data_IF_297570374065
#
_entry.id   IF_297570374065
#
_cell.length_a   1.000
_cell.length_b   1.000
_cell.length_c   1.000
_cell.angle_alpha   90.00
_cell.angle_beta   90.00
_cell.angle_gamma   90.00
#
_symmetry.space_group_name_H-M   'P 1'
#
loop_
_entity.id
_entity.type
_entity.pdbx_description
1 polymer ?
#
# COMPACT_ATOMS: atom_id res chain seq x y z
N UNK A 1 28.88 22.16 -49.56
CA UNK A 1 27.79 21.71 -48.18
C UNK A 1 26.62 22.35 -48.32
N UNK A 2 25.55 21.82 -48.02
CA UNK A 2 24.11 22.90 -47.81
C UNK A 2 23.81 22.48 -45.77
N UNK A 3 24.54 23.15 -45.43
CA UNK A 3 23.83 23.47 -43.60
C UNK A 3 22.20 23.56 -43.84
N UNK A 4 21.29 22.49 -43.34
CA UNK A 4 20.35 22.26 -42.98
C UNK A 4 20.07 22.64 -41.35
N UNK A 5 19.79 24.35 -41.30
CA UNK A 5 19.50 25.02 -40.27
C UNK A 5 17.57 24.79 -39.55
N UNK A 6 17.44 24.61 -38.50
CA UNK A 6 16.37 25.13 -38.42
C UNK A 6 16.04 26.09 -38.21
N UNK A 7 14.80 26.54 -38.45
CA UNK A 7 13.79 27.82 -38.72
C UNK A 7 13.64 28.03 -37.32
N UNK A 8 13.47 29.70 -36.93
CA UNK A 8 12.98 30.14 -36.06
C UNK A 8 11.56 29.79 -35.66
N UNK A 9 10.94 29.97 -36.19
CA UNK A 9 9.21 29.55 -36.60
C UNK A 9 9.29 27.98 -36.72
N UNK A 10 10.06 27.22 -36.99
CA UNK A 10 10.04 25.69 -36.68
C UNK A 10 10.66 25.19 -35.37
N UNK A 11 11.61 26.06 -34.69
CA UNK A 11 11.68 25.50 -33.41
C UNK A 11 10.69 26.17 -32.43
N UNK A 12 9.96 27.12 -32.76
CA UNK A 12 8.56 27.87 -31.67
C UNK A 12 7.95 26.81 -31.79
N UNK A 13 7.42 26.30 -33.24
CA UNK A 13 6.34 25.71 -33.63
C UNK A 13 6.31 24.07 -33.10
N UNK A 14 7.43 23.56 -32.57
CA UNK A 14 8.27 22.27 -32.17
C UNK A 14 7.85 22.24 -30.45
N UNK A 15 8.58 23.71 -30.08
CA UNK A 15 8.01 23.96 -28.36
C UNK A 15 6.66 23.69 -28.06
N UNK A 16 6.20 24.21 -29.04
CA UNK A 16 4.21 24.84 -28.89
C UNK A 16 3.77 23.54 -28.77
N UNK A 17 3.94 22.63 -29.92
CA UNK A 17 3.77 21.42 -30.08
C UNK A 17 3.68 20.88 -28.40
N UNK A 18 5.22 20.39 -27.96
CA UNK A 18 5.66 19.89 -26.54
C UNK A 18 5.31 20.00 -25.55
N UNK A 19 4.66 21.73 -25.72
CA UNK A 19 3.89 21.97 -24.69
C UNK A 19 2.56 21.14 -24.58
N UNK A 20 1.78 21.45 -25.35
CA UNK A 20 0.49 20.63 -25.34
C UNK A 20 0.43 19.61 -25.16
N UNK A 21 1.94 18.85 -25.42
CA UNK A 21 1.40 17.31 -25.39
C UNK A 21 1.97 16.94 -23.85
N UNK A 22 2.90 17.75 -23.25
CA UNK A 22 3.32 17.59 -21.72
C UNK A 22 1.84 18.00 -20.47
N UNK A 23 1.37 18.93 -21.21
CA UNK A 23 -0.01 19.04 -20.33
C UNK A 23 -0.90 17.91 -20.16
N UNK A 24 -0.89 16.50 -21.04
CA UNK A 24 -1.64 15.90 -21.45
C UNK A 24 -0.89 14.44 -20.60
N UNK A 25 0.44 14.63 -20.88
CA UNK A 25 1.09 13.20 -20.58
C UNK A 25 1.69 13.51 -19.09
N UNK A 26 1.82 14.83 -18.03
CA UNK A 26 2.15 14.28 -17.10
C UNK A 26 1.27 14.43 -16.01
N UNK A 27 -0.28 14.92 -16.08
CA UNK A 27 -0.96 14.16 -15.00
C UNK A 27 -1.27 12.67 -15.16
N UNK A 28 -1.13 12.49 -16.24
CA UNK A 28 -1.29 10.59 -16.56
C UNK A 28 -0.09 10.26 -15.87
N UNK A 29 1.00 10.54 -15.78
CA UNK A 29 2.08 9.64 -15.31
C UNK A 29 2.13 9.89 -13.54
N UNK A 30 1.33 10.83 -13.30
CA UNK A 30 1.08 11.29 -11.51
C UNK A 30 0.31 10.48 -11.31
N UNK A 31 -0.92 9.94 -11.92
CA UNK A 31 -1.89 9.11 -11.54
C UNK A 31 -1.14 8.05 -11.63
N UNK A 32 -0.49 7.11 -12.87
CA UNK A 32 -0.04 5.73 -12.53
C UNK A 32 1.00 5.75 -11.43
N UNK A 33 1.92 6.73 -11.19
CA UNK A 33 2.96 6.73 -9.83
C UNK A 33 2.36 6.70 -8.93
N UNK A 34 0.71 7.62 -8.70
CA UNK A 34 0.54 7.45 -7.30
C UNK A 34 -0.46 6.11 -7.51
N UNK A 35 -1.03 5.24 -8.27
CA UNK A 35 -1.76 3.97 -8.26
C UNK A 35 -0.52 2.70 -8.32
N UNK A 36 0.86 2.73 -8.36
CA UNK A 36 2.23 1.86 -8.04
C UNK A 36 2.45 2.09 -6.72
N UNK A 37 2.00 3.75 -6.02
CA UNK A 37 2.56 3.55 -4.46
C UNK A 37 1.25 2.62 -3.66
N UNK A 38 0.15 2.84 -4.24
CA UNK A 38 -1.01 2.19 -3.54
C UNK A 38 -0.61 0.57 -3.69
N UNK A 39 -0.66 0.28 -4.87
CA UNK A 39 0.25 -1.13 -5.19
C UNK A 39 0.97 -1.82 -3.80
N UNK A 40 2.43 -0.97 -4.13
CA UNK A 40 3.24 -1.28 -3.12
C UNK A 40 3.03 -1.06 -1.64
N UNK A 41 2.17 -0.13 -1.20
CA UNK A 41 1.72 -0.25 0.10
C UNK A 41 0.45 -1.35 0.83
N UNK A 42 -0.44 -2.07 -0.45
CA UNK A 42 -1.11 -2.60 0.04
C UNK A 42 -0.29 -4.42 -0.02
N UNK A 43 0.86 -4.39 -1.14
CA UNK A 43 1.57 -5.67 -0.74
C UNK A 43 2.31 -5.97 0.28
N UNK A 44 2.71 -4.67 1.20
CA UNK A 44 3.68 -4.24 1.91
C UNK A 44 2.42 -4.84 3.22
N UNK A 45 1.66 -4.37 3.26
CA UNK A 45 0.52 -4.64 4.29
C UNK A 45 -0.06 -6.07 4.37
N UNK A 46 0.14 -6.63 3.19
CA UNK A 46 -0.58 -8.03 3.09
C UNK A 46 0.85 -9.15 3.08
N UNK A 47 1.96 -8.44 2.81
CA UNK A 47 3.21 -8.87 3.89
C UNK A 47 3.63 -9.23 4.95
N UNK A 48 3.11 -8.39 5.98
CA UNK A 48 3.20 -8.34 6.96
C UNK A 48 2.10 -8.84 7.67
N UNK A 49 0.76 -9.27 7.69
CA UNK A 49 -0.38 -9.66 7.93
C UNK A 49 0.31 -11.72 7.68
N UNK A 50 0.50 -11.91 6.25
CA UNK A 50 1.12 -13.07 6.26
C UNK A 50 2.29 -13.38 7.34
N UNK A 51 3.02 -12.70 7.16
CA UNK A 51 4.20 -12.91 8.71
C UNK A 51 3.58 -12.93 10.02
N UNK A 52 2.98 -12.04 10.51
CA UNK A 52 1.99 -12.27 11.50
C UNK A 52 1.31 -13.25 12.22
N UNK A 53 0.45 -13.59 10.93
CA UNK A 53 -0.03 -15.28 10.72
C UNK A 53 0.93 -16.28 11.13
N UNK A 54 2.04 -16.19 10.56
CA UNK A 54 3.07 -17.27 10.67
C UNK A 54 3.66 -17.21 11.58
N UNK A 55 4.16 -15.99 12.41
CA UNK A 55 4.92 -16.39 13.80
C UNK A 55 3.60 -16.40 14.31
N UNK A 56 2.84 -16.40 14.50
CA UNK A 56 1.59 -17.27 15.48
C UNK A 56 1.53 -18.43 15.54
N UNK A 57 1.53 -18.92 14.44
CA UNK A 57 1.52 -20.22 14.38
C UNK A 57 3.29 -20.91 14.63
N UNK A 58 4.20 -20.30 14.45
CA UNK A 58 5.39 -20.64 14.61
C UNK A 58 5.78 -20.84 16.29
N UNK A 59 5.36 -19.63 16.63
CA UNK A 59 5.05 -19.52 18.13
C UNK A 59 4.63 -20.46 18.94
N UNK A 60 3.20 -20.71 18.70
CA UNK A 60 2.26 -21.11 19.13
C UNK A 60 1.38 -20.16 20.29
N UNK A 61 1.44 -19.16 19.88
CA UNK A 61 0.93 -18.12 20.56
C UNK A 61 0.11 -16.78 19.73
N UNK A 62 -0.31 -15.77 20.36
CA UNK A 62 -1.33 -14.92 19.83
C UNK A 62 -0.28 -13.70 19.36
N UNK A 63 -0.26 -13.54 18.29
CA UNK A 63 0.60 -12.43 17.29
C UNK A 63 -0.27 -11.55 16.87
N UNK A 64 0.10 -10.27 17.14
CA UNK A 64 -0.83 -8.61 16.85
C UNK A 64 -0.35 -8.61 15.52
N UNK A 65 -0.54 -8.40 14.64
CA UNK A 65 -0.38 -7.16 13.65
C UNK A 65 -1.44 -5.76 14.08
N UNK A 66 -0.66 -5.07 14.15
CA UNK A 66 -0.72 -3.50 14.74
C UNK A 66 -0.46 -2.15 13.82
N UNK A 67 -1.26 -1.20 13.26
CA UNK A 67 -0.90 -0.09 12.15
C UNK A 67 -1.19 0.73 13.19
N UNK A 68 -0.17 2.14 12.91
CA UNK A 68 -0.34 3.49 13.71
C UNK A 68 0.01 4.26 12.34
N UNK A 69 -1.39 4.97 12.19
CA UNK A 69 -1.60 5.83 10.89
C UNK A 69 -0.99 7.35 11.40
N UNK A 70 0.72 7.02 11.26
CA UNK A 70 1.32 8.40 11.11
C UNK A 70 1.91 8.50 9.71
N UNK A 71 2.65 9.76 9.45
CA UNK A 71 3.26 10.40 8.43
C UNK A 71 4.70 10.17 8.47
N UNK A 72 5.38 9.20 8.35
CA UNK A 72 4.98 7.93 7.64
C UNK A 72 3.93 7.09 8.59
N UNK A 73 3.32 5.90 7.93
CA UNK A 73 2.55 4.92 8.66
C UNK A 73 3.22 3.87 9.01
N UNK A 74 3.58 3.09 9.89
CA UNK A 74 4.53 2.31 10.40
C UNK A 74 2.94 0.73 10.54
N UNK A 75 3.71 -0.70 10.51
CA UNK A 75 3.06 -1.84 11.64
C UNK A 75 3.87 -2.23 11.60
N UNK A 76 3.34 -2.94 13.23
CA UNK A 76 4.24 -3.54 14.10
C UNK A 76 3.74 -5.08 13.98
N UNK A 77 4.39 -5.98 14.47
CA UNK A 77 4.23 -7.39 14.37
C UNK A 77 4.81 -7.54 16.06
N UNK A 78 3.67 -8.12 16.98
CA UNK A 78 3.94 -7.98 18.17
C UNK A 78 3.84 -9.42 18.88
N UNK A 79 4.33 -10.07 19.85
CA UNK A 79 3.43 -11.15 20.88
C UNK A 79 2.79 -10.52 21.79
N UNK A 80 2.01 -11.18 22.22
CA UNK A 80 1.03 -11.29 23.34
C UNK A 80 1.46 -10.56 24.75
N UNK A 81 2.52 -10.52 24.58
CA UNK A 81 4.00 -9.77 25.83
C UNK A 81 4.37 -8.66 25.36
N UNK A 82 3.50 -8.08 24.33
CA UNK A 82 4.20 -6.98 23.35
C UNK A 82 5.50 -6.62 23.40
N UNK A 83 6.05 -7.87 23.11
CA UNK A 83 7.43 -7.98 22.37
C UNK A 83 7.74 -8.13 21.07
N UNK A 84 8.10 -6.78 20.28
CA UNK A 84 8.20 -6.58 19.11
C UNK A 84 8.91 -7.80 17.77
N UNK A 85 8.25 -8.53 16.95
CA UNK A 85 9.02 -9.24 16.24
C UNK A 85 9.36 -8.23 15.05
N UNK A 86 8.77 -7.79 14.34
CA UNK A 86 8.85 -6.87 13.31
C UNK A 86 8.54 -5.66 13.16
N UNK A 87 8.89 -4.23 13.11
CA UNK A 87 8.57 -2.97 12.72
C UNK A 87 8.82 -2.91 11.50
N UNK A 88 7.93 -1.97 10.47
CA UNK A 88 8.31 -1.54 9.08
C UNK A 88 7.47 -0.33 9.32
N UNK A 89 8.41 1.03 8.70
CA UNK A 89 8.03 2.50 8.65
C UNK A 89 8.14 2.20 6.63
N UNK A 90 6.44 2.85 6.28
CA UNK A 90 6.19 2.78 5.15
C UNK A 90 7.40 4.30 4.56
N UNK A 91 7.63 3.93 3.07
CA UNK A 91 8.47 5.28 2.74
C UNK A 91 7.29 6.70 2.18
N UNK A 92 6.51 6.73 2.13
CA UNK A 92 5.45 7.45 2.02
C UNK A 92 4.44 7.51 1.75
N UNK A 93 3.10 9.11 1.77
CA UNK A 93 1.89 8.40 1.83
C UNK A 93 1.10 7.74 3.07
N UNK A 94 -0.29 8.64 2.75
CA UNK A 94 -1.24 8.22 4.17
C UNK A 94 -2.42 7.93 3.73
N UNK A 95 -1.82 6.57 4.44
CA UNK A 95 -2.46 5.52 4.48
C UNK A 95 -3.71 5.39 5.28
N UNK A 96 -4.89 5.30 5.51
CA UNK A 96 -5.99 5.05 6.41
C UNK A 96 -6.49 3.67 6.44
N UNK A 97 -6.14 3.01 7.61
CA UNK A 97 -6.63 1.98 7.64
C UNK A 97 -7.75 1.64 8.59
N UNK A 98 -9.19 1.14 8.15
CA UNK A 98 -10.19 0.48 8.86
C UNK A 98 -9.84 -0.13 10.45
N UNK A 99 -8.86 -1.14 10.27
CA UNK A 99 -8.61 -2.21 11.44
C UNK A 99 -7.09 -1.69 11.58
N UNK A 100 -6.87 -1.22 12.82
CA UNK A 100 -5.55 -0.84 13.38
C UNK A 100 -4.92 -1.81 14.12
N UNK A 101 -5.83 -2.90 14.18
CA UNK A 101 -5.37 -4.16 14.63
C UNK A 101 -5.58 -5.59 14.34
N UNK A 102 -4.82 -6.55 14.13
CA UNK A 102 -5.08 -7.87 13.57
C UNK A 102 -4.53 -8.87 14.35
N UNK A 103 -5.29 -9.83 15.20
CA UNK A 103 -4.82 -10.61 16.15
C UNK A 103 -4.72 -11.94 15.54
N UNK A 104 -3.85 -12.69 15.78
CA UNK A 104 -4.26 -14.31 15.18
C UNK A 104 -3.33 -15.21 16.04
N UNK A 105 -4.17 -16.42 16.35
CA UNK A 105 -3.93 -17.59 16.95
C UNK A 105 -2.92 -18.49 16.79
N UNK A 106 -2.38 -19.03 17.86
CA UNK A 106 -1.54 -20.70 17.53
C UNK A 106 -1.96 -21.22 16.33
N UNK A 107 -3.47 -20.91 15.87
CA UNK A 107 -3.52 -21.66 14.95
C UNK A 107 -3.98 -20.90 13.12
N UNK A 108 -3.50 -19.77 13.47
CA UNK A 108 -3.27 -18.90 12.35
C UNK A 108 -4.91 -18.38 12.06
N UNK A 109 -5.82 -18.48 12.84
CA UNK A 109 -7.09 -17.88 12.40
C UNK A 109 -7.10 -16.75 13.30
N UNK A 110 -8.03 -15.31 13.13
CA UNK A 110 -7.94 -14.34 13.33
C UNK A 110 -9.14 -14.47 14.80
N UNK A 111 -8.40 -13.69 15.83
CA UNK A 111 -8.96 -13.74 17.32
C UNK A 111 -9.76 -12.41 17.93
N UNK A 112 -9.25 -11.52 16.97
CA UNK A 112 -9.74 -10.53 16.97
C UNK A 112 -10.94 -10.31 15.51
N UNK A 113 -11.65 -9.37 15.70
CA UNK A 113 -12.94 -8.30 15.13
C UNK A 113 -13.56 -9.86 14.76
N UNK A 114 -15.17 -9.61 15.08
CA UNK A 114 -16.33 -10.80 15.65
C UNK A 114 -17.19 -10.92 14.02
N UNK A 115 -16.83 -9.74 13.06
CA UNK A 115 -17.73 -9.63 11.67
C UNK A 115 -16.76 -8.57 10.93
N UNK A 116 -16.02 -9.27 9.93
CA UNK A 116 -15.74 -8.49 8.83
C UNK A 116 -14.69 -8.14 9.05
N UNK A 117 -13.14 -8.42 8.11
CA UNK A 117 -11.61 -7.48 9.14
C UNK A 117 -11.51 -7.00 7.57
N UNK A 118 -12.09 -6.27 7.74
CA UNK A 118 -11.30 -5.61 6.18
C UNK A 118 -10.21 -4.18 7.03
N UNK A 119 -9.37 -4.33 5.90
CA UNK A 119 -8.73 -3.20 5.71
C UNK A 119 -8.41 -2.90 4.55
N UNK A 120 -9.21 -1.26 4.53
CA UNK A 120 -8.99 -0.31 3.77
C UNK A 120 -7.53 0.25 3.51
N UNK A 121 -6.54 0.27 2.18
CA UNK A 121 -5.91 0.63 1.89
C UNK A 121 -6.19 2.25 1.11
N UNK A 122 -6.01 3.40 2.08
CA UNK A 122 -6.25 4.75 1.10
C UNK A 122 -5.40 5.39 0.74
N UNK A 123 -5.14 6.23 -0.79
CA UNK A 123 -4.12 7.07 -1.20
C UNK A 123 -4.86 8.22 -1.78
N UNK A 124 -4.73 9.27 -1.82
CA UNK A 124 -4.96 10.96 -2.45
C UNK A 124 -4.40 10.69 -3.82
N UNK A 125 -5.36 10.77 -4.75
CA UNK A 125 -5.20 10.69 -6.48
C UNK A 125 -4.98 9.23 -6.73
N UNK A 126 -5.25 8.44 -5.71
CA UNK A 126 -5.04 6.80 -6.48
C UNK A 126 -5.92 6.02 -6.15
N UNK A 127 -6.79 6.16 -5.33
CA UNK A 127 -7.78 5.66 -4.76
C UNK A 127 -7.98 4.87 -4.16
N UNK A 128 -8.71 3.67 -3.31
CA UNK A 128 -8.62 2.39 -2.33
C UNK A 128 -8.38 0.79 -2.88
N UNK A 129 -7.40 0.16 -2.08
CA UNK A 129 -7.19 -1.20 -2.22
C UNK A 129 -8.03 -1.95 -0.46
N UNK A 130 -8.56 -2.68 -0.53
CA UNK A 130 -9.24 -3.63 0.48
C UNK A 130 -8.25 -4.92 0.38
N UNK A 131 -8.18 -5.49 1.71
CA UNK A 131 -7.71 -6.76 2.16
C UNK A 131 -8.52 -7.20 3.09
N UNK A 132 -8.83 -8.63 3.01
CA UNK A 132 -9.59 -9.28 4.23
C UNK A 132 -9.17 -10.47 5.03
N UNK A 133 -9.36 -10.52 5.73
CA UNK A 133 -8.97 -11.63 6.84
C UNK A 133 -10.19 -12.34 6.87
N UNK A 134 -10.26 -13.27 6.53
CA UNK A 134 -11.11 -14.40 6.95
C UNK A 134 -11.37 -15.01 8.13
N UNK A 135 -12.70 -15.72 8.70
CA UNK A 135 -12.50 -16.27 10.26
C UNK A 135 -11.53 -17.50 10.33
N UNK A 136 -11.30 -18.21 9.34
CA UNK A 136 -9.90 -18.95 9.09
C UNK A 136 -8.53 -18.16 9.09
N UNK A 137 -8.20 -17.14 8.95
CA UNK A 137 -7.22 -16.28 9.18
C UNK A 137 -6.82 -16.45 7.50
N UNK A 138 -7.34 -16.67 5.98
CA UNK A 138 -7.21 -16.54 5.23
C UNK A 138 -7.17 -15.34 4.65
N UNK A 139 -5.85 -14.64 4.03
CA UNK A 139 -5.65 -13.08 4.00
C UNK A 139 -5.98 -12.96 2.50
N UNK A 140 -6.52 -11.71 2.07
CA UNK A 140 -6.76 -11.56 0.45
C UNK A 140 -7.49 -10.21 0.20
N UNK A 141 -7.86 -10.39 -1.11
CA UNK A 141 -9.38 -9.46 -1.76
C UNK A 141 -10.34 -9.80 -1.04
N UNK A 142 -11.53 -9.15 -0.56
CA UNK A 142 -13.02 -9.50 -0.11
C UNK A 142 -13.65 -10.08 -1.12
N UNK A 143 -13.88 -10.85 -0.83
CA UNK A 143 -14.85 -12.16 -1.84
C UNK A 143 -16.41 -11.62 -1.53
N UNK A 144 -16.97 -10.89 -2.82
CA UNK A 144 -18.36 -10.28 -2.50
C UNK A 144 -19.52 -11.40 -2.17
#
# INVERSE_FOLDING_TARGET
>A
MKNAGFTLIELLVTIAVMAIIATIAVPGFQSMMASNRLAADYNVVLSGLNQARSEAIKRREEVTFRVTQASPWEYRITTADNSDIAIRSARGGQVSLTSTNITFNALGRRANCTSGCDITINHTGAGSLDLQVSTTGRIGKPTS
#
